data_IF_109912711052
#
_entry.id   IF_109912711052
#
_cell.length_a   1.000
_cell.length_b   1.000
_cell.length_c   1.000
_cell.angle_alpha   90.00
_cell.angle_beta   90.00
_cell.angle_gamma   90.00
#
_symmetry.space_group_name_H-M   'P 1'
#
loop_
_entity.id
_entity.type
_entity.pdbx_description
1 polymer ?
#
# COMPACT_ATOMS: atom_id res chain seq x y z
N UNK A 1 -13.62 30.73 26.56
CA UNK A 1 -13.40 29.02 25.38
C UNK A 1 -12.55 30.36 24.19
N UNK A 2 -11.37 29.55 24.00
CA UNK A 2 -10.96 30.55 23.01
C UNK A 2 -10.65 29.22 21.85
N UNK A 3 -11.09 29.48 20.76
CA UNK A 3 -10.88 28.65 19.49
C UNK A 3 -10.07 29.25 18.29
N UNK A 4 -8.58 28.38 18.90
CA UNK A 4 -7.72 28.87 17.65
C UNK A 4 -8.05 28.23 16.63
N UNK A 5 -8.29 29.49 15.69
CA UNK A 5 -8.23 29.17 14.09
C UNK A 5 -6.96 29.29 12.91
N UNK A 6 -5.80 29.35 13.84
CA UNK A 6 -4.54 29.07 13.79
C UNK A 6 -4.51 27.52 12.79
N UNK A 7 -3.96 27.32 11.53
CA UNK A 7 -3.78 26.01 11.01
C UNK A 7 -5.37 25.92 9.99
N UNK A 8 -6.63 26.27 10.19
CA UNK A 8 -7.68 26.04 9.32
C UNK A 8 -7.52 26.54 8.10
N UNK A 9 -8.26 26.06 7.38
CA UNK A 9 -8.80 26.63 5.95
C UNK A 9 -8.99 28.07 6.10
N UNK A 10 -10.35 28.42 7.07
CA UNK A 10 -10.53 29.69 7.62
C UNK A 10 -9.71 30.80 7.87
N UNK A 11 -8.79 30.48 8.48
CA UNK A 11 -7.87 31.32 9.40
C UNK A 11 -7.23 31.54 8.25
N UNK A 12 -6.54 30.81 7.45
CA UNK A 12 -5.52 30.84 6.19
C UNK A 12 -6.05 32.40 5.44
N UNK A 13 -7.66 32.10 5.03
CA UNK A 13 -7.85 33.03 4.58
C UNK A 13 -8.00 34.19 4.70
N UNK A 14 -8.47 34.43 6.29
CA UNK A 14 -8.56 35.32 7.17
C UNK A 14 -7.14 36.11 7.46
N UNK A 15 -6.25 35.68 7.02
CA UNK A 15 -4.51 36.53 7.06
C UNK A 15 -3.93 36.02 8.50
N UNK A 16 -4.54 35.07 9.49
CA UNK A 16 -4.11 34.94 10.46
C UNK A 16 -2.46 33.93 10.35
N UNK A 17 -1.38 34.72 11.01
CA UNK A 17 -0.13 33.94 11.11
C UNK A 17 0.05 33.18 12.23
N UNK A 18 0.95 31.81 11.90
CA UNK A 18 0.95 31.18 13.38
C UNK A 18 2.68 31.79 13.62
N UNK A 19 2.09 31.54 15.59
CA UNK A 19 3.08 32.20 16.46
C UNK A 19 4.52 31.06 16.46
N UNK A 20 5.52 30.88 16.16
CA UNK A 20 6.22 30.36 16.44
C UNK A 20 6.84 29.53 17.89
N UNK A 21 6.65 28.33 18.33
CA UNK A 21 6.44 27.44 19.04
C UNK A 21 5.75 25.99 18.94
N UNK A 22 7.04 25.45 18.86
CA UNK A 22 7.81 24.18 18.65
C UNK A 22 6.05 22.97 18.12
N UNK A 23 6.59 22.17 17.42
CA UNK A 23 5.88 21.24 16.96
C UNK A 23 6.34 20.14 16.20
N UNK A 24 5.82 19.19 16.28
CA UNK A 24 6.38 17.60 15.47
C UNK A 24 6.57 17.98 13.51
N UNK A 25 7.30 17.44 13.13
CA UNK A 25 7.01 17.63 11.98
C UNK A 25 6.37 16.36 11.40
N UNK A 26 4.74 16.84 10.62
CA UNK A 26 4.14 16.05 10.15
C UNK A 26 4.85 15.81 7.67
N UNK A 27 5.13 14.81 8.06
CA UNK A 27 5.86 14.39 6.78
C UNK A 27 4.45 14.86 5.64
N UNK A 28 5.02 15.55 4.52
CA UNK A 28 4.17 16.08 3.22
C UNK A 28 4.69 15.22 2.16
N UNK A 29 4.45 13.98 2.35
CA UNK A 29 4.82 12.77 1.38
C UNK A 29 3.64 12.48 0.44
N UNK A 30 2.49 12.42 0.83
CA UNK A 30 1.10 12.02 0.00
C UNK A 30 0.68 12.88 -1.27
N UNK A 31 1.07 14.04 -1.09
CA UNK A 31 1.29 14.72 -2.52
C UNK A 31 1.89 14.48 -3.79
N UNK A 32 3.29 13.55 -2.86
CA UNK A 32 4.09 13.45 -4.25
C UNK A 32 3.86 11.96 -4.62
N UNK A 33 3.33 11.34 -4.23
CA UNK A 33 2.96 9.43 -4.26
C UNK A 33 1.55 9.47 -5.40
N UNK A 34 0.66 10.23 -5.65
CA UNK A 34 -0.52 10.27 -6.11
C UNK A 34 0.17 10.66 -7.77
N UNK A 35 1.03 11.53 -7.43
CA UNK A 35 1.81 11.91 -8.70
C UNK A 35 2.34 10.93 -9.69
N UNK A 36 3.31 10.35 -8.40
CA UNK A 36 4.10 8.95 -9.02
C UNK A 36 3.32 8.07 -9.70
N UNK A 37 2.45 7.89 -9.00
CA UNK A 37 1.05 6.95 -9.82
C UNK A 37 0.49 6.99 -10.86
N UNK A 38 0.39 8.70 -11.32
CA UNK A 38 -0.48 9.44 -12.76
C UNK A 38 0.63 9.12 -13.23
N UNK A 39 1.82 9.59 -13.32
CA UNK A 39 2.76 8.91 -14.44
C UNK A 39 2.92 7.87 -14.82
N UNK A 40 3.55 7.09 -13.99
CA UNK A 40 3.61 5.20 -13.72
C UNK A 40 1.83 4.91 -14.11
N UNK A 41 0.94 5.23 -14.81
CA UNK A 41 -0.37 4.62 -15.09
C UNK A 41 -0.38 5.79 -16.24
N UNK A 42 0.30 6.52 -16.97
CA UNK A 42 0.69 7.15 -18.12
C UNK A 42 1.33 6.41 -19.58
N UNK A 43 2.50 5.81 -18.44
CA UNK A 43 3.14 5.04 -19.26
C UNK A 43 2.76 3.91 -19.62
N UNK A 44 1.43 3.14 -19.06
CA UNK A 44 0.86 2.14 -19.36
C UNK A 44 -0.25 1.86 -20.63
N UNK A 45 -0.93 3.17 -20.36
CA UNK A 45 -1.80 3.35 -21.89
C UNK A 45 -1.16 3.76 -23.11
N UNK A 46 0.24 2.91 -23.18
CA UNK A 46 0.80 3.12 -24.75
C UNK A 46 1.10 1.97 -25.30
N UNK A 47 1.31 0.36 -24.26
CA UNK A 47 1.38 -0.51 -24.70
C UNK A 47 0.41 -1.56 -24.28
N UNK A 48 0.18 -2.53 -25.02
CA UNK A 48 -0.59 -3.96 -24.84
C UNK A 48 -0.19 -4.33 -23.92
N UNK A 49 -1.34 -5.04 -23.00
CA UNK A 49 -0.98 -6.23 -22.50
C UNK A 49 -0.14 -7.35 -22.16
N UNK A 50 0.53 -7.79 -23.68
CA UNK A 50 1.44 -8.48 -23.59
C UNK A 50 2.69 -7.92 -23.43
N UNK A 51 3.41 -6.96 -23.40
CA UNK A 51 4.69 -6.59 -23.25
C UNK A 51 5.44 -6.25 -22.10
N UNK A 52 4.05 -6.08 -20.80
CA UNK A 52 4.68 -5.33 -19.85
C UNK A 52 4.91 -6.99 -18.97
N UNK A 53 4.26 -8.16 -19.11
CA UNK A 53 4.87 -9.51 -18.87
C UNK A 53 6.10 -9.99 -19.03
N UNK A 54 6.42 -9.48 -20.13
CA UNK A 54 7.87 -10.25 -20.72
C UNK A 54 8.79 -9.74 -20.76
N UNK A 55 8.89 -8.04 -20.39
CA UNK A 55 10.43 -7.39 -20.18
C UNK A 55 10.72 -7.42 -18.50
N UNK A 56 10.32 -7.84 -17.77
CA UNK A 56 10.50 -7.14 -16.41
C UNK A 56 10.51 -8.66 -15.29
N UNK A 57 11.36 -8.87 -14.53
CA UNK A 57 11.86 -9.33 -13.29
C UNK A 57 9.99 -9.79 -12.66
N UNK A 58 10.12 -10.92 -12.07
CA UNK A 58 9.07 -11.35 -11.52
C UNK A 58 8.96 -9.93 -10.09
N UNK A 59 10.02 -9.77 -9.45
CA UNK A 59 10.58 -8.76 -8.51
C UNK A 59 9.50 -7.06 -8.99
N UNK A 60 9.85 -6.79 -10.19
CA UNK A 60 9.62 -5.54 -10.87
C UNK A 60 8.20 -5.33 -11.01
N UNK A 61 7.53 -6.38 -11.39
CA UNK A 61 6.65 -7.06 -11.53
C UNK A 61 5.15 -6.58 -10.32
N UNK A 62 5.80 -7.22 -9.18
CA UNK A 62 4.89 -6.80 -7.51
C UNK A 62 4.64 -5.45 -7.74
N UNK A 63 6.07 -4.65 -7.62
CA UNK A 63 6.48 -3.30 -7.69
C UNK A 63 5.59 -2.17 -7.74
N UNK A 64 4.67 -2.73 -9.01
CA UNK A 64 3.93 -2.30 -10.02
C UNK A 64 2.12 -2.31 -9.18
N UNK A 65 2.21 -3.41 -7.97
CA UNK A 65 1.08 -3.68 -7.44
C UNK A 65 0.76 -2.33 -6.37
N UNK A 66 -0.79 -1.79 -6.46
CA UNK A 66 -0.99 -1.00 -5.25
C UNK A 66 -1.28 -0.92 -4.31
N UNK A 67 -0.90 -2.84 -3.63
CA UNK A 67 -0.52 -2.84 -2.63
C UNK A 67 0.86 -2.54 -1.67
N UNK A 68 1.56 -2.70 -2.97
CA UNK A 68 3.02 -2.43 -2.53
C UNK A 68 3.47 -1.14 -2.02
N UNK A 69 2.85 -0.14 -2.56
CA UNK A 69 2.46 1.62 -2.16
C UNK A 69 2.61 1.85 -0.56
N UNK A 70 1.09 1.01 -0.01
CA UNK A 70 1.01 0.97 1.22
C UNK A 70 1.53 0.00 1.66
N UNK A 71 2.74 -0.55 1.67
CA UNK A 71 2.78 -1.67 2.62
C UNK A 71 3.41 -1.56 4.01
N UNK A 72 4.34 -0.37 4.13
CA UNK A 72 4.84 0.12 5.55
C UNK A 72 3.65 0.13 6.49
N UNK A 73 2.70 0.72 6.13
CA UNK A 73 1.20 1.48 6.76
C UNK A 73 0.86 -0.20 6.93
N UNK A 74 0.47 -0.83 6.10
CA UNK A 74 -0.25 -1.69 6.85
C UNK A 74 0.30 -2.94 7.44
N UNK A 75 1.45 -2.87 7.23
CA UNK A 75 2.58 -3.75 8.01
C UNK A 75 2.39 -3.26 9.79
N UNK A 76 2.27 -1.66 10.16
CA UNK A 76 1.95 -1.04 11.37
C UNK A 76 0.90 -0.99 11.72
N UNK A 77 -0.43 -1.31 10.75
CA UNK A 77 -1.68 -1.33 11.31
C UNK A 77 -1.77 -3.14 11.74
N UNK A 78 -0.97 -3.62 10.97
CA UNK A 78 -1.25 -5.26 11.61
C UNK A 78 -0.83 -5.50 12.81
N UNK A 79 0.79 -5.08 13.05
CA UNK A 79 1.56 -5.42 14.35
C UNK A 79 0.78 -4.41 15.30
N UNK A 80 -0.32 -3.19 15.50
CA UNK A 80 -0.97 -2.51 16.35
C UNK A 80 -2.16 -2.77 16.80
N UNK A 81 -2.50 -3.91 15.49
CA UNK A 81 -4.01 -4.71 16.09
C UNK A 81 -4.07 -6.03 15.56
N UNK A 82 -4.94 -6.49 16.58
CA UNK A 82 -4.97 -8.09 16.34
C UNK A 82 -5.82 -8.41 15.25
N UNK A 83 -6.64 -7.69 15.19
CA UNK A 83 -7.54 -8.00 13.70
C UNK A 83 -7.67 -6.95 13.12
N UNK A 84 -7.16 -6.64 11.98
CA UNK A 84 -7.43 -5.77 10.95
C UNK A 84 -8.04 -6.25 9.49
N UNK A 85 -9.30 -5.30 9.22
CA UNK A 85 -10.20 -5.43 7.74
C UNK A 85 -9.13 -4.89 6.54
N UNK A 86 -9.00 -5.10 5.95
CA UNK A 86 -8.32 -4.82 4.15
C UNK A 86 -9.46 -5.14 3.02
N UNK A 87 -9.56 -3.78 2.88
CA UNK A 87 -10.75 -3.49 1.41
C UNK A 87 -10.09 -2.90 0.69
N UNK A 88 -10.06 -3.63 -0.51
CA UNK A 88 -9.11 -3.27 -1.99
C UNK A 88 -10.30 -3.92 -3.39
N UNK A 89 -9.81 -3.22 -4.70
CA UNK A 89 -9.76 -3.61 -5.80
C UNK A 89 -9.69 -5.17 -6.13
N UNK A 90 -10.16 -6.08 -7.22
CA UNK A 90 -9.39 -7.10 -7.44
C UNK A 90 -8.51 -6.39 -8.18
N UNK A 91 -7.34 -7.70 -8.27
CA UNK A 91 -6.16 -7.10 -9.11
C UNK A 91 -5.20 -6.03 -8.06
N UNK A 92 -5.53 -5.79 -6.85
CA UNK A 92 -4.71 -5.03 -6.07
C UNK A 92 -3.30 -5.85 -5.11
N UNK A 93 -3.04 -7.11 -5.61
CA UNK A 93 -2.00 -7.84 -5.26
C UNK A 93 -2.48 -8.07 -3.57
N UNK A 94 -3.60 -8.15 -3.04
CA UNK A 94 -4.21 -8.72 -1.53
C UNK A 94 -3.99 -10.02 -1.18
N UNK A 95 -4.31 -10.87 -2.05
CA UNK A 95 -4.12 -12.15 -1.39
C UNK A 95 -3.10 -12.98 -2.15
N UNK A 96 -2.07 -12.18 -2.81
CA UNK A 96 -0.89 -12.94 -3.62
C UNK A 96 0.44 -12.31 -2.50
N UNK A 97 0.15 -11.18 -2.09
CA UNK A 97 1.52 -10.43 -1.67
C UNK A 97 1.13 -10.43 -0.28
N UNK A 98 0.19 -9.68 0.33
CA UNK A 98 -0.07 -10.05 1.77
C UNK A 98 0.44 -10.96 2.86
N UNK A 99 0.29 -12.27 2.44
CA UNK A 99 0.78 -13.37 3.12
C UNK A 99 2.48 -13.32 3.05
N UNK A 100 3.12 -13.05 1.77
CA UNK A 100 4.82 -12.79 1.37
C UNK A 100 5.08 -11.84 2.52
N UNK A 101 4.17 -10.90 2.96
CA UNK A 101 4.99 -9.72 3.61
C UNK A 101 4.78 -10.04 5.02
N UNK A 102 3.47 -10.74 5.01
CA UNK A 102 3.82 -11.16 6.78
C UNK A 102 4.90 -12.30 6.81
N UNK A 103 5.11 -12.97 5.90
CA UNK A 103 6.36 -14.18 6.15
C UNK A 103 7.34 -13.22 6.19
N UNK A 104 7.65 -12.10 5.61
CA UNK A 104 8.85 -11.42 5.65
C UNK A 104 9.29 -10.73 6.95
N UNK A 105 8.11 -9.98 7.62
CA UNK A 105 8.15 -9.43 8.78
C UNK A 105 8.60 -10.81 10.00
N UNK A 106 8.64 -11.71 9.77
CA UNK A 106 8.74 -12.89 10.19
C UNK A 106 7.19 -13.86 11.06
N UNK A 107 6.31 -13.44 10.99
CA UNK A 107 5.27 -13.84 11.41
C UNK A 107 5.22 -15.01 11.13
N UNK A 108 5.57 -16.14 10.36
CA UNK A 108 6.29 -17.65 9.87
C UNK A 108 7.41 -18.24 10.74
N UNK A 109 7.70 -17.16 11.97
CA UNK A 109 8.97 -17.95 12.42
C UNK A 109 8.72 -18.76 13.48
N UNK A 110 7.16 -18.55 14.39
CA UNK A 110 6.88 -18.81 14.98
C UNK A 110 5.22 -19.94 15.41
N UNK A 111 5.19 -19.87 14.01
CA UNK A 111 3.83 -20.71 13.58
C UNK A 111 3.73 -20.80 11.79
N UNK A 112 2.37 -20.99 11.38
CA UNK A 112 2.33 -20.88 9.94
C UNK A 112 1.03 -19.60 9.63
N UNK A 113 1.31 -19.41 8.34
CA UNK A 113 0.68 -18.27 8.18
C UNK A 113 -0.62 -18.94 6.99
N UNK A 114 -2.09 -18.56 7.24
CA UNK A 114 -2.95 -19.15 6.74
C UNK A 114 -3.67 -18.25 5.91
N UNK A 115 -3.09 -18.52 4.57
CA UNK A 115 -4.56 -17.99 3.51
C UNK A 115 -5.51 -18.68 2.82
N UNK A 116 -6.91 -18.16 2.90
CA UNK A 116 -8.22 -18.73 2.85
C UNK A 116 -8.85 -18.26 1.54
N UNK A 117 -9.34 -19.67 0.59
CA UNK A 117 -9.96 -18.88 0.12
C UNK A 117 -11.30 -19.46 -0.15
N UNK A 118 -12.65 -18.70 -0.51
CA UNK A 118 -13.52 -19.63 -0.51
C UNK A 118 -13.80 -20.51 -2.05
N UNK A 119 -12.94 -20.50 -3.44
CA UNK A 119 -12.75 -21.09 -4.55
C UNK A 119 -11.96 -22.09 -4.23
N UNK A 120 -11.77 -23.18 -4.47
CA UNK A 120 -10.76 -24.77 -4.56
C UNK A 120 -9.40 -24.11 -5.22
N UNK A 121 -9.95 -23.78 -6.83
CA UNK A 121 -9.67 -23.35 -7.75
C UNK A 121 -8.44 -22.19 -7.35
N UNK A 122 -8.84 -21.19 -6.92
CA UNK A 122 -8.34 -19.94 -6.52
C UNK A 122 -7.21 -20.51 -5.55
N UNK A 123 -7.43 -20.99 -4.72
CA UNK A 123 -6.29 -21.31 -3.59
C UNK A 123 -5.30 -22.02 -4.19
N UNK A 124 -5.65 -22.85 -5.29
CA UNK A 124 -4.39 -24.13 -6.12
C UNK A 124 -3.68 -22.85 -6.87
N UNK A 125 -4.21 -22.04 -7.79
CA UNK A 125 -3.25 -21.44 -8.45
C UNK A 125 -2.98 -20.38 -7.99
N UNK A 126 -3.57 -19.63 -6.98
CA UNK A 126 -2.51 -18.73 -5.86
C UNK A 126 -1.28 -19.11 -5.39
N UNK A 127 -1.54 -21.03 -4.82
CA UNK A 127 -0.34 -21.31 -4.14
C UNK A 127 0.67 -21.70 -5.06
N UNK A 128 0.20 -21.90 -6.39
CA UNK A 128 1.30 -22.15 -7.60
C UNK A 128 1.89 -20.59 -7.94
N UNK A 129 1.34 -19.27 -7.94
CA UNK A 129 1.79 -18.04 -8.52
C UNK A 129 2.60 -17.65 -7.06
N UNK A 130 2.13 -18.04 -5.95
CA UNK A 130 2.94 -18.03 -4.98
C UNK A 130 4.48 -18.53 -4.60
N UNK A 131 4.50 -19.22 -5.34
CA UNK A 131 5.76 -20.17 -5.16
C UNK A 131 6.80 -20.26 -6.49
N UNK A 132 6.27 -19.56 -7.66
CA UNK A 132 6.96 -18.82 -8.67
C UNK A 132 7.76 -17.77 -8.05
N UNK A 133 7.01 -17.37 -7.20
CA UNK A 133 7.08 -15.81 -6.62
C UNK A 133 8.13 -15.80 -5.86
N UNK A 134 8.28 -17.07 -4.73
CA UNK A 134 9.34 -17.07 -3.56
C UNK A 134 10.39 -17.11 -4.16
#
# INVERSE_FOLDING_TARGET
>A
KNLSLSGTRMGDLMGVKKTEGGEHEYHDEEMQEEKKFSELIKDSKMSGSTDFSSRRTLTEQRQFLPIFAVRQELINVIRDNSITIIVGETGSGKTTQLTQYMYSEGYGNNGKIGCTQPRRVAAMSIAKRVSEEM
#
